data_IF_484149142362
#
_entry.id   IF_484149142362
#
_cell.length_a   1.000
_cell.length_b   1.000
_cell.length_c   1.000
_cell.angle_alpha   90.00
_cell.angle_beta   90.00
_cell.angle_gamma   90.00
#
_symmetry.space_group_name_H-M   'P 1'
#
loop_
_entity.id
_entity.type
_entity.pdbx_description
1 polymer ?
#
# COMPACT_ATOMS: atom_id res chain seq x y z
N UNK A 1 -33.16 21.52 0.14
CA UNK A 1 -32.65 20.82 -0.37
C UNK A 1 -30.80 21.06 -0.22
N UNK A 2 -29.70 19.90 -0.26
CA UNK A 2 -28.75 20.53 0.83
C UNK A 2 -27.81 20.42 -0.41
N UNK A 3 -27.08 21.57 -0.79
CA UNK A 3 -26.20 21.73 -1.89
C UNK A 3 -25.15 20.63 -1.76
N UNK A 4 -24.49 19.71 -2.00
CA UNK A 4 -23.10 18.75 -1.56
C UNK A 4 -22.42 19.71 -1.70
N UNK A 5 -21.11 19.16 -0.92
CA UNK A 5 -20.07 19.87 -0.54
C UNK A 5 -19.25 19.34 -2.01
N UNK A 6 -17.80 19.91 -2.24
CA UNK A 6 -16.86 19.05 -2.86
C UNK A 6 -16.96 17.56 -2.73
N UNK A 7 -16.70 17.06 -1.44
CA UNK A 7 -16.39 15.90 -1.08
C UNK A 7 -17.31 15.18 -1.13
N UNK A 8 -18.93 15.35 -1.37
CA UNK A 8 -19.82 14.63 -1.05
C UNK A 8 -20.75 14.65 -2.60
N UNK A 9 -19.74 14.90 -3.53
CA UNK A 9 -20.77 14.82 -4.84
C UNK A 9 -21.23 13.80 -5.74
N UNK A 10 -22.78 13.50 -5.24
CA UNK A 10 -23.70 12.26 -5.06
C UNK A 10 -23.04 11.37 -6.79
N UNK A 11 -22.36 12.22 -7.61
CA UNK A 11 -22.23 11.23 -8.58
C UNK A 11 -20.64 10.37 -9.24
N UNK A 12 -20.03 11.26 -7.88
CA UNK A 12 -18.83 10.25 -8.03
C UNK A 12 -18.60 8.90 -7.48
N UNK A 13 -17.98 8.34 -8.56
CA UNK A 13 -18.05 6.29 -8.48
C UNK A 13 -16.99 6.29 -7.76
N UNK A 14 -17.02 4.75 -7.37
CA UNK A 14 -15.28 4.19 -6.86
C UNK A 14 -14.31 4.54 -7.60
N UNK A 15 -14.43 4.58 -8.94
CA UNK A 15 -13.51 4.62 -10.13
C UNK A 15 -12.94 5.90 -10.02
N UNK A 16 -13.85 6.82 -10.00
CA UNK A 16 -13.57 8.57 -10.39
C UNK A 16 -12.95 8.79 -9.02
N UNK A 17 -13.36 8.10 -7.88
CA UNK A 17 -11.86 8.81 -6.90
C UNK A 17 -11.12 8.32 -6.84
N UNK A 18 -11.22 6.79 -7.12
CA UNK A 18 -9.67 6.08 -7.21
C UNK A 18 -8.69 7.05 -8.09
N UNK A 19 -9.56 7.64 -9.20
CA UNK A 19 -8.84 8.17 -10.67
C UNK A 19 -8.16 9.36 -9.95
N UNK A 20 -9.10 10.30 -9.11
CA UNK A 20 -8.39 11.35 -8.25
C UNK A 20 -7.60 11.17 -7.22
N UNK A 21 -7.61 10.21 -6.56
CA UNK A 21 -7.08 9.46 -5.42
C UNK A 21 -5.46 9.51 -6.19
N UNK A 22 -5.25 8.83 -7.23
CA UNK A 22 -3.65 8.61 -7.95
C UNK A 22 -3.30 9.84 -8.25
N UNK A 23 -4.44 10.84 -9.32
CA UNK A 23 -3.94 12.01 -9.20
C UNK A 23 -3.54 12.86 -8.20
N UNK A 24 -3.66 12.90 -7.05
CA UNK A 24 -3.47 13.54 -6.01
C UNK A 24 -1.96 12.62 -5.75
N UNK A 25 -2.02 11.41 -5.56
CA UNK A 25 -0.53 10.87 -4.88
C UNK A 25 0.48 10.99 -6.00
N UNK A 26 -0.15 11.29 -7.18
CA UNK A 26 1.26 12.14 -8.17
C UNK A 26 1.84 13.33 -8.08
N UNK A 27 0.80 13.87 -7.41
CA UNK A 27 1.10 15.29 -7.22
C UNK A 27 1.64 15.18 -5.61
N UNK A 28 1.97 14.48 -4.97
CA UNK A 28 2.60 14.03 -3.40
C UNK A 28 1.96 15.02 -2.62
N UNK A 29 0.19 15.05 -2.89
CA UNK A 29 -0.96 15.10 -1.52
C UNK A 29 -1.35 13.81 -1.15
N UNK A 30 -0.36 13.13 -0.61
CA UNK A 30 -0.55 11.79 0.08
C UNK A 30 -1.70 12.03 1.08
N UNK A 31 -2.00 13.48 1.90
CA UNK A 31 -2.83 12.76 2.82
C UNK A 31 -4.24 13.22 2.02
N UNK A 32 -4.46 14.41 1.58
CA UNK A 32 -5.77 14.06 0.88
C UNK A 32 -6.19 13.20 0.09
N UNK A 33 -5.03 12.76 -0.84
CA UNK A 33 -5.34 11.46 -1.14
C UNK A 33 -5.95 10.33 -0.34
N UNK A 34 -5.74 10.33 0.84
CA UNK A 34 -6.06 9.21 1.52
C UNK A 34 -7.43 9.49 2.40
N UNK A 35 -7.71 10.59 2.08
CA UNK A 35 -9.08 11.13 2.60
C UNK A 35 -10.16 10.43 0.85
N UNK A 36 -9.65 10.64 -0.18
CA UNK A 36 -10.35 10.61 -1.53
C UNK A 36 -10.53 8.60 -0.80
N UNK A 37 -9.43 8.15 -1.01
CA UNK A 37 -9.65 7.29 -1.13
C UNK A 37 -9.99 6.05 -0.46
N UNK A 38 -10.23 6.80 1.02
CA UNK A 38 -11.19 5.83 1.87
C UNK A 38 -12.37 6.20 1.42
N UNK A 39 -13.14 7.20 1.09
CA UNK A 39 -14.48 7.13 -0.06
C UNK A 39 -14.95 6.08 -0.91
N UNK A 40 -13.34 5.59 -1.83
CA UNK A 40 -13.98 4.96 -3.06
C UNK A 40 -13.91 3.48 -2.14
N UNK A 41 -12.59 3.40 -1.20
CA UNK A 41 -12.91 2.02 -0.79
C UNK A 41 -14.60 2.04 0.38
N UNK A 42 -14.98 2.90 0.98
CA UNK A 42 -16.60 2.50 1.77
C UNK A 42 -17.55 2.53 0.63
N UNK A 43 -17.59 3.18 -0.71
CA UNK A 43 -18.09 2.88 -2.05
C UNK A 43 -17.92 1.26 -2.38
N UNK A 44 -17.06 0.74 -2.63
CA UNK A 44 -16.75 -0.36 -3.03
C UNK A 44 -15.34 -1.24 -2.23
N UNK A 45 -15.89 -1.89 -1.33
CA UNK A 45 -14.64 -2.43 -0.47
C UNK A 45 -14.10 -3.87 -0.67
N UNK A 46 -12.73 -3.55 -0.30
CA UNK A 46 -12.54 -4.85 -0.66
C UNK A 46 -11.58 -4.67 -2.14
N UNK A 47 -11.30 -3.58 -2.77
CA UNK A 47 -11.20 -3.99 -4.14
C UNK A 47 -9.62 -3.63 -4.64
N UNK A 48 -8.78 -4.72 -4.79
CA UNK A 48 -7.29 -4.01 -4.65
C UNK A 48 -6.62 -3.31 -5.54
N UNK A 49 -7.01 -2.37 -6.36
CA UNK A 49 -6.58 -1.12 -6.81
C UNK A 49 -6.85 -0.19 -5.93
N UNK A 50 -7.94 -0.13 -5.53
CA UNK A 50 -8.18 0.88 -4.19
C UNK A 50 -7.23 0.57 -3.03
N UNK A 51 -7.57 -0.58 -2.31
CA UNK A 51 -6.63 -1.14 -0.93
C UNK A 51 -5.20 -0.60 -1.93
N UNK A 52 -4.83 -0.26 -2.56
CA UNK A 52 -3.36 -0.21 -3.18
C UNK A 52 -3.17 0.82 -2.53
N UNK A 53 -3.68 1.58 -3.71
CA UNK A 53 -3.34 2.93 -3.76
C UNK A 53 -3.75 3.91 -1.83
N UNK A 54 -4.72 3.51 -1.68
CA UNK A 54 -4.67 4.15 -0.03
C UNK A 54 -3.76 3.32 0.88
N UNK A 55 -3.39 2.42 0.56
CA UNK A 55 -1.95 1.90 1.58
C UNK A 55 -0.87 2.80 0.74
N UNK A 56 -0.99 3.29 -0.26
CA UNK A 56 0.48 4.33 -0.32
C UNK A 56 0.23 5.39 0.13
N UNK A 57 -1.24 5.82 0.05
CA UNK A 57 -1.41 7.55 0.44
C UNK A 57 -1.23 7.08 1.89
N UNK A 58 -1.84 6.54 3.00
CA UNK A 58 -1.28 5.77 3.91
C UNK A 58 0.16 6.03 4.85
N UNK A 59 1.05 4.93 4.15
CA UNK A 59 2.18 5.19 3.67
C UNK A 59 3.03 6.55 3.42
N UNK A 60 3.16 7.26 2.79
CA UNK A 60 3.54 8.24 2.26
C UNK A 60 3.43 9.44 2.97
N UNK A 61 1.91 9.29 3.71
CA UNK A 61 1.81 10.74 4.63
C UNK A 61 2.37 10.20 6.02
N UNK A 62 2.98 9.28 6.26
CA UNK A 62 3.49 8.90 7.75
C UNK A 62 2.59 8.27 8.39
N UNK A 63 1.34 7.61 7.92
CA UNK A 63 0.62 7.00 8.64
C UNK A 63 0.67 5.05 8.51
N UNK A 64 2.08 5.11 9.05
CA UNK A 64 2.08 3.53 8.94
C UNK A 64 1.74 1.86 9.36
N UNK A 65 0.79 2.62 10.72
CA UNK A 65 -0.14 1.30 11.24
C UNK A 65 -1.94 1.49 10.06
N UNK A 66 -2.21 2.42 9.67
CA UNK A 66 -3.52 2.45 8.68
C UNK A 66 -2.91 1.95 7.37
N UNK A 67 -1.52 2.10 6.95
CA UNK A 67 -1.10 1.41 5.70
C UNK A 67 -0.95 0.06 6.00
N UNK A 68 -0.02 -0.65 7.44
CA UNK A 68 -0.16 -1.97 7.41
C UNK A 68 -1.37 -2.66 7.54
N UNK A 69 -2.60 -2.12 7.62
CA UNK A 69 -3.78 -2.90 8.13
C UNK A 69 -4.54 -2.57 6.38
N UNK A 70 -4.02 -1.61 5.52
CA UNK A 70 -5.02 -1.51 4.57
C UNK A 70 -3.89 -2.32 3.42
N UNK A 71 -2.56 -2.57 3.59
CA UNK A 71 -1.63 -4.35 2.93
C UNK A 71 -1.90 -5.28 3.32
N UNK A 72 -2.53 -5.61 4.06
CA UNK A 72 -3.02 -6.68 4.81
C UNK A 72 -4.39 -7.28 4.55
N UNK A 73 -4.99 -5.73 4.08
CA UNK A 73 -6.52 -6.22 3.80
C UNK A 73 -5.76 -6.40 2.01
N UNK A 74 -5.02 -6.07 1.64
CA UNK A 74 -5.20 -6.00 -0.24
C UNK A 74 -4.49 -7.80 -0.07
N UNK A 75 -3.54 -7.85 0.80
CA UNK A 75 -3.04 -9.46 0.64
C UNK A 75 -4.40 -10.40 0.62
N UNK A 76 -5.13 -10.04 1.34
CA UNK A 76 -6.50 -11.03 1.49
C UNK A 76 -7.35 -11.45 0.23
N UNK A 77 -7.28 -9.60 -0.41
CA UNK A 77 -8.05 -10.54 -1.85
C UNK A 77 -7.29 -10.66 -2.87
N UNK A 78 -5.93 -10.42 -2.67
CA UNK A 78 -5.02 -10.50 -3.77
C UNK A 78 -3.44 -11.29 -3.02
N UNK A 79 -3.65 -12.25 -2.55
CA UNK A 79 -2.04 -12.92 -1.97
C UNK A 79 -1.15 -13.44 -2.73
N UNK A 80 -0.82 -13.24 -3.41
CA UNK A 80 0.13 -13.38 -5.18
C UNK A 80 0.25 -11.60 -5.35
N UNK A 81 -0.07 -10.45 -4.59
CA UNK A 81 0.68 -9.18 -4.98
C UNK A 81 2.23 -9.06 -4.25
N UNK A 82 3.04 -9.04 -5.30
CA UNK A 82 4.56 -8.58 -4.75
C UNK A 82 4.92 -7.53 -4.43
N UNK A 83 3.96 -6.96 -4.84
CA UNK A 83 3.68 -5.09 -4.35
C UNK A 83 3.05 -5.09 -3.21
N UNK A 84 2.24 -6.19 -2.67
CA UNK A 84 1.29 -5.72 -1.34
C UNK A 84 2.40 -6.65 -0.10
N UNK A 85 3.64 -7.58 -0.99
CA UNK A 85 3.91 -7.71 0.48
C UNK A 85 5.04 -6.99 0.29
N UNK A 86 5.92 -6.35 -0.56
CA UNK A 86 6.77 -4.99 -0.18
C UNK A 86 6.21 -3.97 0.63
N UNK A 87 5.20 -3.55 -0.06
CA UNK A 87 4.53 -2.51 1.04
C UNK A 87 4.28 -2.68 2.64
N UNK A 88 3.54 -4.05 2.71
CA UNK A 88 3.33 -4.54 4.16
C UNK A 88 4.85 -4.52 4.66
N UNK A 89 5.63 -4.81 4.16
CA UNK A 89 7.06 -5.13 4.90
C UNK A 89 7.68 -4.04 4.96
N UNK A 90 7.85 -2.78 4.33
CA UNK A 90 7.80 -1.47 4.53
C UNK A 90 7.42 -0.65 5.56
N UNK A 91 5.94 -1.07 5.76
CA UNK A 91 5.40 -0.67 6.52
C UNK A 91 5.44 -0.98 7.74
N UNK A 92 5.64 -2.45 8.28
CA UNK A 92 6.21 -2.71 9.17
C UNK A 92 7.76 -2.52 9.90
N UNK A 93 8.24 -2.43 8.77
CA UNK A 93 9.97 -1.65 9.07
C UNK A 93 9.85 -0.51 9.88
N UNK A 94 9.16 0.43 9.35
CA UNK A 94 8.87 1.44 10.01
C UNK A 94 8.19 1.92 11.16
N UNK A 95 7.17 0.86 11.20
CA UNK A 95 6.71 0.63 13.19
C UNK A 95 7.65 0.13 13.84
N UNK A 96 8.78 -0.17 13.11
CA UNK A 96 9.89 -0.75 14.13
C UNK A 96 9.65 -2.68 14.23
N UNK A 97 8.69 -3.00 13.40
CA UNK A 97 8.89 -4.51 13.38
C UNK A 97 9.79 -5.24 12.25
N UNK A 98 10.93 -5.42 12.36
CA UNK A 98 12.08 -5.40 11.43
C UNK A 98 11.75 -7.40 11.56
N UNK A 99 11.34 -7.54 12.23
CA UNK A 99 11.84 -9.46 12.30
C UNK A 99 10.31 -10.01 10.95
N UNK A 100 9.11 -9.18 11.62
CA UNK A 100 7.65 -9.61 10.72
C UNK A 100 8.35 -9.06 9.02
N UNK A 101 8.56 -8.06 9.08
CA UNK A 101 8.85 -7.21 7.72
C UNK A 101 9.71 -8.17 6.66
N UNK A 102 10.93 -9.00 7.22
CA UNK A 102 11.84 -9.35 7.01
C UNK A 102 11.18 -10.59 5.56
N UNK A 103 10.34 -11.56 6.33
CA UNK A 103 9.40 -12.37 5.40
C UNK A 103 8.48 -12.41 4.25
N UNK A 104 7.95 -10.87 4.54
CA UNK A 104 7.26 -10.12 3.44
C UNK A 104 8.36 -9.38 2.48
N UNK A 105 9.45 -9.23 2.47
CA UNK A 105 10.27 -8.62 1.42
C UNK A 105 11.31 -9.85 1.22
N UNK A 106 11.21 -11.06 1.48
CA UNK A 106 11.80 -11.90 0.87
C UNK A 106 10.61 -12.54 0.16
N UNK A 107 9.46 -12.73 0.27
CA UNK A 107 8.06 -12.99 -0.43
C UNK A 107 7.81 -12.53 -1.97
N UNK A 108 8.33 -10.72 -1.48
CA UNK A 108 7.97 -9.59 -2.71
C UNK A 108 9.40 -10.28 -3.89
N UNK A 109 10.56 -10.94 -3.44
CA UNK A 109 11.72 -10.86 -3.65
C UNK A 109 11.97 -12.11 -4.72
N UNK A 110 11.09 -13.07 -4.19
CA UNK A 110 10.85 -14.37 -4.52
C UNK A 110 10.12 -14.29 -6.18
N UNK A 111 8.75 -13.07 -5.61
CA UNK A 111 7.97 -13.50 -6.78
C UNK A 111 8.16 -12.76 -7.48
N UNK A 112 9.11 -11.55 -7.85
CA UNK A 112 9.51 -10.95 -8.57
C UNK A 112 11.06 -10.77 -8.62
N UNK A 113 11.86 -11.28 -9.04
CA UNK A 113 13.24 -11.99 -8.12
C UNK A 113 14.17 -10.62 -9.03
N UNK A 114 13.89 -10.06 -10.17
CA UNK A 114 14.40 -8.86 -10.91
C UNK A 114 14.27 -7.41 -10.49
N UNK A 115 13.12 -7.65 -9.39
CA UNK A 115 12.96 -6.03 -8.67
C UNK A 115 14.42 -5.89 -8.36
N UNK A 116 15.14 -4.51 -8.44
CA UNK A 116 16.03 -4.00 -7.71
C UNK A 116 15.32 -3.36 -6.54
N UNK A 117 14.58 -2.50 -6.34
CA UNK A 117 14.04 -1.94 -5.62
C UNK A 117 13.35 -3.12 -4.33
N UNK A 118 13.19 -4.29 -4.55
CA UNK A 118 13.08 -5.17 -3.54
C UNK A 118 14.07 -5.76 -3.14
N UNK A 119 15.02 -5.98 -3.78
CA UNK A 119 16.61 -6.32 -3.40
C UNK A 119 17.07 -5.36 -2.02
N UNK A 120 16.98 -3.57 -3.00
CA UNK A 120 17.56 -3.69 -2.48
C UNK A 120 16.85 -3.10 -0.89
N UNK A 121 15.63 -3.11 -0.56
CA UNK A 121 14.59 -3.25 0.38
C UNK A 121 15.17 -3.62 1.48
N UNK A 122 15.57 -5.28 1.02
CA UNK A 122 15.47 -6.59 1.82
C UNK A 122 17.05 -6.43 2.41
N UNK A 123 18.18 -5.89 1.58
CA UNK A 123 19.44 -5.48 1.27
C UNK A 123 19.45 -4.07 3.36
N UNK A 124 18.77 -3.40 2.92
CA UNK A 124 18.32 -2.22 3.87
C UNK A 124 18.07 -2.43 5.03
N UNK A 125 16.96 -3.88 5.21
CA UNK A 125 16.88 -4.43 6.55
C UNK A 125 18.09 -5.18 7.26
N UNK A 126 18.84 -5.28 6.09
CA UNK A 126 20.26 -6.12 6.90
C UNK A 126 19.76 -7.58 7.08
N UNK A 127 18.68 -7.63 6.32
CA UNK A 127 18.82 -9.55 5.81
C UNK A 127 19.05 -10.07 4.58
N UNK A 128 19.91 -10.91 4.61
CA UNK A 128 20.32 -10.98 3.16
C UNK A 128 19.10 -12.16 2.66
N UNK A 129 19.56 -11.94 1.34
CA UNK A 129 18.48 -12.84 0.49
C UNK A 129 18.53 -14.50 1.31
N UNK A 130 17.37 -15.33 1.44
CA UNK A 130 17.36 -16.95 2.09
C UNK A 130 18.60 -17.37 1.19
N UNK A 131 18.66 -17.76 0.00
CA UNK A 131 19.79 -18.47 -0.65
C UNK A 131 21.36 -18.31 -0.02
N UNK A 132 21.05 -17.03 0.04
CA UNK A 132 22.73 -16.45 1.13
C UNK A 132 22.80 -16.83 2.50
N UNK A 133 22.21 -17.77 3.10
CA UNK A 133 22.07 -18.13 4.30
C UNK A 133 22.41 -20.07 4.38
N UNK A 134 22.64 -20.51 3.13
CA UNK A 134 22.50 -21.75 2.91
C UNK A 134 23.61 -21.85 2.76
N UNK A 135 24.41 -23.08 3.38
CA UNK A 135 26.17 -23.24 3.21
C UNK A 135 26.32 -23.60 1.86
#
# INVERSE_FOLDING_TARGET
MQTPTPDDAPDESAYDLLQRGQALLTRNHHAQAAIVLERADRLEPGKGSILEALGRAYFNSGQASRAQLTFEALLDVDPLSHFGHYALGQSLKRLGRRQEAGPHLRLALAMSPQSTLYRAALTRLGLPPRSSLEP
#
